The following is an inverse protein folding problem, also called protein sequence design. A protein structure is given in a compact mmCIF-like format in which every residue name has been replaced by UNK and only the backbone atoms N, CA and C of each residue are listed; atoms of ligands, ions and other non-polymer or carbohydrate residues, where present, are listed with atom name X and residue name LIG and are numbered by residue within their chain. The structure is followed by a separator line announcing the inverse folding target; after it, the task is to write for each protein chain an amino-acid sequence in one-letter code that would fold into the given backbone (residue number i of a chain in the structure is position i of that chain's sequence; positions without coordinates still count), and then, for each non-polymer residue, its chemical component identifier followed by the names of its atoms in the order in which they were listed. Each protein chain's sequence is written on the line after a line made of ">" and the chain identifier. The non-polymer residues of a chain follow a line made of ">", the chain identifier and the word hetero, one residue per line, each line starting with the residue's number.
data_IF_926931130414
#
_entry.id   IF_926931130414
#
_cell.length_a   1.000
_cell.length_b   1.000
_cell.length_c   1.000
_cell.angle_alpha   90.00
_cell.angle_beta   90.00
_cell.angle_gamma   90.00
#
_symmetry.space_group_name_H-M   'P 1'
#
loop_
_entity.id
_entity.type
_entity.pdbx_description
1 polymer ?
#
# COMPACT_ATOMS: atom_id res chain seq x y z
N UNK A 1 -12.46 41.34 3.66
CA UNK A 1 -11.47 41.71 4.46
C UNK A 1 -10.39 41.30 4.19
N UNK A 2 -9.21 41.92 4.57
CA UNK A 2 -7.88 41.60 3.97
C UNK A 2 -7.57 39.93 4.63
N UNK A 3 -6.68 39.24 4.00
CA UNK A 3 -6.55 37.88 4.46
C UNK A 3 -5.34 38.26 5.27
N UNK A 4 -5.94 37.08 6.70
CA UNK A 4 -4.80 36.78 7.70
C UNK A 4 -3.08 36.96 6.86
N UNK A 5 -2.11 36.45 7.58
CA UNK A 5 -0.46 36.79 7.15
C UNK A 5 -0.56 34.68 6.98
N UNK A 6 -0.98 34.08 7.81
CA UNK A 6 -1.46 32.08 7.76
C UNK A 6 -2.23 32.15 6.44
N UNK A 7 -3.65 32.72 6.12
CA UNK A 7 -4.48 32.61 4.96
C UNK A 7 -3.26 32.72 3.89
N UNK A 8 -2.87 34.14 3.63
CA UNK A 8 -1.75 34.36 2.61
C UNK A 8 -0.87 33.24 2.53
N UNK A 9 0.14 33.08 3.89
CA UNK A 9 1.18 32.42 3.59
C UNK A 9 0.56 30.37 3.11
N UNK A 10 -0.38 29.90 3.76
CA UNK A 10 -0.79 29.08 3.00
C UNK A 10 -1.30 28.58 1.71
N UNK A 11 -1.90 29.78 1.28
CA UNK A 11 -2.75 29.62 0.00
C UNK A 11 -0.92 29.45 -0.82
N UNK A 12 0.01 30.55 -0.83
CA UNK A 12 0.95 30.35 -1.46
C UNK A 12 2.04 28.64 -1.07
N UNK A 13 1.78 28.28 0.03
CA UNK A 13 2.50 27.45 -0.21
C UNK A 13 1.70 26.09 -0.88
N UNK A 14 0.12 25.94 -0.32
CA UNK A 14 -0.32 25.32 -1.14
C UNK A 14 -0.43 25.13 -2.69
N UNK A 15 -0.50 26.69 -3.76
CA UNK A 15 -0.88 26.74 -4.76
C UNK A 15 0.50 27.01 -5.98
N UNK A 16 1.28 27.31 -5.08
CA UNK A 16 2.93 27.74 -5.39
C UNK A 16 3.71 27.07 -5.09
N UNK A 17 4.18 26.83 -3.84
CA UNK A 17 5.25 26.26 -3.32
C UNK A 17 5.17 24.86 -3.82
N UNK A 18 4.14 24.53 -3.35
CA UNK A 18 4.20 22.92 -3.37
C UNK A 18 3.99 22.23 -5.02
N UNK A 19 3.46 22.49 -6.12
CA UNK A 19 3.60 22.55 -7.03
C UNK A 19 4.28 22.88 -8.02
N UNK A 20 4.76 24.00 -7.80
CA UNK A 20 5.93 24.59 -8.68
C UNK A 20 7.55 24.16 -8.48
N UNK A 21 7.32 24.59 -6.90
CA UNK A 21 9.02 24.67 -6.65
C UNK A 21 8.91 23.13 -5.90
N UNK A 22 8.42 22.31 -5.50
CA UNK A 22 8.50 20.80 -5.24
C UNK A 22 8.16 20.16 -6.25
N UNK A 23 7.38 20.22 -6.78
CA UNK A 23 6.53 19.45 -8.00
C UNK A 23 6.09 18.73 -7.45
N UNK A 24 5.15 18.19 -6.18
CA UNK A 24 4.52 17.60 -5.51
C UNK A 24 3.22 17.22 -6.43
N UNK A 25 2.44 15.92 -6.53
CA UNK A 25 1.42 15.06 -7.00
C UNK A 25 0.76 15.87 -6.09
N UNK A 26 -0.91 16.29 -6.67
CA UNK A 26 -1.94 16.34 -6.49
C UNK A 26 -2.51 15.99 -5.27
N UNK A 27 -2.55 14.51 -5.41
CA UNK A 27 -2.60 13.53 -4.27
C UNK A 27 -2.16 14.00 -3.31
N UNK A 28 -0.81 14.11 -3.36
CA UNK A 28 0.31 14.80 -1.64
C UNK A 28 -0.88 16.18 -1.36
N UNK A 29 -0.51 16.40 -2.33
CA UNK A 29 -1.54 18.31 -1.84
C UNK A 29 -2.88 18.40 -1.33
N UNK A 30 -3.55 17.27 -2.29
CA UNK A 30 -4.59 17.13 -1.70
C UNK A 30 -4.89 16.83 0.45
N UNK A 31 -4.04 15.40 0.51
CA UNK A 31 -3.23 15.26 1.58
C UNK A 31 -3.01 16.58 2.70
N UNK A 32 -2.06 17.31 2.57
CA UNK A 32 -1.88 18.61 2.93
C UNK A 32 -2.85 19.26 3.20
N UNK A 33 -3.75 19.57 1.91
CA UNK A 33 -5.02 20.72 2.36
C UNK A 33 -5.62 19.84 3.56
N UNK A 34 -6.00 18.72 3.34
CA UNK A 34 -7.02 18.07 4.50
C UNK A 34 -6.12 18.18 5.93
N UNK A 35 -4.97 18.37 5.44
CA UNK A 35 -4.01 18.23 7.24
C UNK A 35 -4.63 20.16 7.75
N UNK A 36 -4.94 20.63 6.68
CA UNK A 36 -4.77 22.25 7.28
C UNK A 36 -6.59 22.53 7.79
N UNK A 37 -7.23 21.82 6.78
CA UNK A 37 -8.65 21.99 7.02
C UNK A 37 -9.09 21.00 8.51
N UNK A 38 -8.57 20.47 8.72
CA UNK A 38 -8.70 19.71 10.14
C UNK A 38 -7.85 20.59 11.01
N UNK A 39 -6.90 21.15 11.16
CA UNK A 39 -5.75 21.44 11.88
C UNK A 39 -6.76 23.75 12.50
N UNK A 40 -7.58 23.93 11.27
CA UNK A 40 -8.28 25.37 11.34
C UNK A 40 -9.61 24.74 11.80
N UNK A 41 -10.36 23.56 11.45
CA UNK A 41 -11.21 23.40 12.76
C UNK A 41 -10.98 23.30 13.97
N UNK A 42 -9.85 22.67 14.22
CA UNK A 42 -9.39 22.50 15.39
C UNK A 42 -9.30 23.86 16.09
N UNK A 43 -8.58 24.50 15.31
CA UNK A 43 -8.13 25.89 16.22
C UNK A 43 -9.85 26.83 16.52
N UNK A 44 -10.45 26.25 15.93
CA UNK A 44 -11.95 26.81 15.92
C UNK A 44 -12.80 26.31 17.36
N UNK A 45 -12.80 25.17 16.96
CA UNK A 45 -13.64 24.50 17.95
C UNK A 45 -13.24 24.17 19.20
N UNK A 46 -11.53 24.44 19.30
CA UNK A 46 -10.63 24.31 20.79
C UNK A 46 -10.18 25.13 21.11
N UNK A 47 -10.01 26.36 20.26
CA UNK A 47 -9.10 27.27 20.89
C UNK A 47 -9.70 28.39 20.61
N UNK A 48 -10.93 28.60 20.10
CA UNK A 48 -11.76 29.48 19.63
C UNK A 48 -11.75 30.98 18.99
N UNK A 49 -10.02 29.92 18.16
CA UNK A 49 -9.86 31.28 17.01
C UNK A 49 -10.50 30.97 15.98
N UNK A 50 -11.90 32.04 15.79
CA UNK A 50 -12.56 32.03 14.38
C UNK A 50 -11.41 31.84 13.16
N UNK A 51 -11.66 31.60 11.98
CA UNK A 51 -10.78 31.42 11.12
C UNK A 51 -10.39 32.29 10.11
N UNK A 52 -11.15 33.30 10.40
CA UNK A 52 -10.99 35.24 9.94
C UNK A 52 -9.99 35.43 10.51
N UNK A 53 -9.67 35.02 11.89
CA UNK A 53 -8.82 35.83 12.47
C UNK A 53 -7.27 35.00 12.99
N UNK A 54 -7.59 33.78 12.44
CA UNK A 54 -6.19 32.97 12.31
C UNK A 54 -4.91 33.32 11.68
N UNK A 55 -3.68 33.76 12.86
CA UNK A 55 -2.43 34.37 12.67
C UNK A 55 -1.84 33.42 12.61
N UNK A 56 -0.20 33.72 12.35
CA UNK A 56 0.52 32.84 12.59
C UNK A 56 1.35 32.74 13.81
N UNK A 57 0.73 33.69 14.24
CA UNK A 57 1.18 33.96 16.05
C UNK A 57 0.66 33.28 16.35
N UNK A 58 -0.62 32.62 16.23
CA UNK A 58 -1.39 31.54 16.86
C UNK A 58 -0.91 30.19 16.79
N UNK A 59 0.05 29.84 15.68
CA UNK A 59 0.51 28.39 15.12
C UNK A 59 2.00 28.16 16.16
N UNK A 60 1.31 27.80 17.71
CA UNK A 60 2.48 27.60 18.75
C UNK A 60 2.76 26.09 18.98
N UNK A 61 3.82 25.57 19.26
CA UNK A 61 4.23 24.49 19.42
C UNK A 61 3.20 23.68 20.48
N UNK A 62 2.80 24.41 21.49
CA UNK A 62 1.39 23.62 22.11
C UNK A 62 0.66 23.58 21.66
N UNK A 63 -0.05 24.79 20.54
CA UNK A 63 -1.02 24.10 19.80
C UNK A 63 -1.28 23.21 18.23
N UNK A 64 0.12 22.84 17.86
CA UNK A 64 0.62 21.69 17.43
C UNK A 64 0.32 20.27 17.85
N UNK A 65 0.81 19.98 19.15
CA UNK A 65 0.92 19.19 19.89
C UNK A 65 -0.67 19.03 20.39
N UNK A 66 -1.44 19.89 20.84
CA UNK A 66 -2.77 19.90 20.86
C UNK A 66 -3.73 19.51 19.96
N UNK A 67 -3.19 19.64 18.74
CA UNK A 67 -4.15 19.04 17.54
C UNK A 67 -3.73 17.65 17.35
N UNK A 68 -2.59 17.33 17.68
CA UNK A 68 -2.08 16.06 17.44
C UNK A 68 -2.79 14.79 18.21
N UNK A 69 -2.85 15.52 19.52
CA UNK A 69 -3.57 14.84 20.89
C UNK A 69 -5.16 14.99 20.04
N UNK A 70 -5.90 15.88 19.88
CA UNK A 70 -7.09 15.80 19.20
C UNK A 70 -7.86 14.47 17.98
N UNK A 71 -6.50 14.95 17.33
CA UNK A 71 -6.76 13.88 16.22
C UNK A 71 -6.45 12.35 17.02
N UNK A 72 -6.08 11.92 17.28
CA UNK A 72 -6.32 10.30 18.21
C UNK A 72 -7.77 10.58 19.06
N UNK A 73 -7.21 11.35 19.99
CA UNK A 73 -8.75 11.43 20.96
C UNK A 73 -10.14 11.66 20.30
N UNK A 74 -10.09 12.30 19.68
CA UNK A 74 -11.89 12.82 19.55
C UNK A 74 -11.57 12.55 18.67
N UNK A 75 -10.87 12.26 17.32
CA UNK A 75 -11.46 11.50 16.12
C UNK A 75 -10.61 10.32 15.59
N UNK A 76 -10.17 9.73 16.33
CA UNK A 76 -10.00 8.36 16.88
C UNK A 76 -8.79 7.87 15.50
N UNK A 77 -7.98 9.02 15.11
CA UNK A 77 -6.75 8.69 13.76
C UNK A 77 -5.98 7.89 14.19
N UNK A 78 -5.48 6.80 13.66
CA UNK A 78 -4.52 6.57 13.77
C UNK A 78 -3.13 7.14 13.96
N UNK A 79 -2.03 6.25 14.80
CA UNK A 79 -0.57 6.83 14.78
C UNK A 79 -0.02 6.90 13.56
N UNK A 80 -0.16 6.35 12.85
CA UNK A 80 0.28 6.46 11.69
C UNK A 80 -0.90 7.96 10.16
N UNK A 81 -1.78 7.88 10.07
CA UNK A 81 -2.06 9.05 10.26
C UNK A 81 -2.48 10.33 10.99
N UNK A 82 -1.88 10.17 12.44
CA UNK A 82 -1.12 11.86 12.61
C UNK A 82 0.15 12.12 12.26
N UNK A 83 0.99 11.09 12.00
CA UNK A 83 2.22 11.23 11.55
C UNK A 83 1.98 11.97 10.23
N UNK A 84 1.09 11.28 9.11
CA UNK A 84 1.22 12.15 7.97
C UNK A 84 1.00 13.67 8.33
N UNK A 85 -0.23 13.63 9.17
CA UNK A 85 -0.54 15.22 10.00
C UNK A 85 0.63 16.16 9.76
N UNK A 86 1.35 15.59 10.85
CA UNK A 86 2.81 16.03 11.76
C UNK A 86 3.39 16.44 10.31
N UNK A 87 3.84 15.77 9.13
CA UNK A 87 4.76 15.52 7.85
C UNK A 87 4.23 17.04 6.61
N UNK A 88 2.92 16.76 6.79
CA UNK A 88 2.06 17.87 6.61
C UNK A 88 2.18 19.19 7.21
N UNK A 89 2.46 19.35 8.47
CA UNK A 89 2.92 20.71 8.80
C UNK A 89 4.23 20.96 9.21
N UNK A 90 5.17 19.96 9.15
CA UNK A 90 6.84 20.11 9.29
C UNK A 90 7.30 20.50 7.51
N UNK A 91 6.51 20.21 6.78
CA UNK A 91 6.70 20.82 5.34
C UNK A 91 6.57 22.31 4.95
N UNK A 92 5.36 22.66 6.15
CA UNK A 92 4.81 23.82 5.85
C UNK A 92 5.88 24.97 6.75
N UNK A 93 5.79 24.32 8.07
CA UNK A 93 7.33 24.74 8.54
C UNK A 93 8.23 25.39 8.09
N UNK A 94 8.83 24.27 7.37
CA UNK A 94 10.34 24.31 6.35
C UNK A 94 10.05 25.16 4.98
N UNK A 95 8.93 25.68 5.08
CA UNK A 95 8.58 26.02 3.81
C UNK A 95 8.60 27.94 4.84
N UNK A 96 7.75 28.21 5.87
CA UNK A 96 8.08 29.52 6.55
C UNK A 96 9.22 30.04 7.30
N UNK A 97 10.53 29.17 7.31
CA UNK A 97 11.65 28.90 7.93
C UNK A 97 12.51 30.06 6.58
N UNK A 98 11.79 30.05 5.59
CA UNK A 98 12.49 30.62 4.50
C UNK A 98 11.79 32.24 4.50
N UNK A 99 10.47 31.89 4.33
CA UNK A 99 9.44 33.40 4.01
C UNK A 99 9.27 33.90 5.30
N UNK A 100 9.63 33.49 6.44
CA UNK A 100 9.65 34.49 7.71
C UNK A 100 10.56 34.26 8.41
N UNK A 101 12.28 33.85 8.49
CA UNK A 101 13.23 33.98 8.98
C UNK A 101 13.29 34.81 10.47
N UNK A 102 12.60 35.95 10.70
CA UNK A 102 12.40 36.74 11.60
C UNK A 102 12.13 35.41 13.19
N UNK A 103 11.06 34.51 12.85
CA UNK A 103 10.09 33.51 13.66
C UNK A 103 11.29 32.28 13.59
N UNK A 104 12.35 32.14 13.05
CA UNK A 104 13.16 31.04 12.90
C UNK A 104 12.96 29.81 14.27
N UNK A 105 13.10 30.54 14.80
CA UNK A 105 12.95 29.65 16.75
C UNK A 105 12.94 28.96 17.23
N UNK A 106 10.75 29.60 16.57
CA UNK A 106 9.42 29.66 16.92
C UNK A 106 9.37 28.03 15.86
N UNK A 107 10.26 27.80 14.49
CA UNK A 107 9.69 27.07 13.64
C UNK A 107 10.60 26.27 13.86
N UNK A 108 11.67 26.11 14.71
CA UNK A 108 12.69 25.07 14.85
C UNK A 108 12.11 24.49 16.31
N UNK A 109 11.86 24.99 16.99
CA UNK A 109 10.69 23.87 18.37
C UNK A 109 9.11 23.50 17.64
N UNK A 110 9.16 24.14 16.42
CA UNK A 110 8.12 23.13 16.04
C UNK A 110 8.17 21.61 15.10
N UNK A 111 9.34 22.18 14.36
CA UNK A 111 10.12 20.86 13.72
C UNK A 111 11.00 19.78 14.88
N UNK A 112 11.33 20.22 15.55
CA UNK A 112 11.54 19.36 16.83
C UNK A 112 10.20 18.38 17.43
N UNK A 113 9.14 18.42 17.07
CA UNK A 113 7.78 17.34 17.56
C UNK A 113 7.96 16.25 16.47
N UNK A 114 8.81 14.98 17.22
CA UNK A 114 8.71 13.65 16.80
C UNK A 114 7.60 12.72 16.42
N UNK A 115 7.74 12.14 15.57
CA UNK A 115 6.55 11.26 14.80
C UNK A 115 6.76 9.99 15.96
N UNK A 116 5.31 9.77 16.30
CA UNK A 116 5.12 8.66 17.37
C UNK A 116 5.75 7.09 16.81
N UNK A 117 6.33 6.58 17.54
CA UNK A 117 6.51 4.50 16.70
C UNK A 117 5.48 4.26 16.34
N UNK A 118 5.35 3.94 15.18
CA UNK A 118 4.01 3.03 14.69
C UNK A 118 4.47 1.95 14.50
N UNK A 119 3.99 0.72 15.38
CA UNK A 119 3.65 -0.71 15.29
C UNK A 119 3.51 -1.23 13.84
N UNK A 120 4.24 -1.74 13.03
CA UNK A 120 3.94 -2.09 11.45
C UNK A 120 3.37 -3.44 11.53
N UNK A 121 2.13 -3.21 11.26
CA UNK A 121 1.18 -4.41 11.13
C UNK A 121 1.72 -5.20 9.92
N UNK A 122 1.31 -6.47 10.29
CA UNK A 122 1.90 -7.52 9.48
C UNK A 122 0.99 -7.49 7.77
N UNK A 123 2.31 -8.04 6.91
CA UNK A 123 1.38 -7.80 5.79
C UNK A 123 0.63 -8.72 5.42
N UNK A 124 -1.08 -8.36 5.00
CA UNK A 124 -2.30 -9.42 4.94
C UNK A 124 -1.78 -9.92 3.34
N UNK A 125 -1.68 -11.00 3.11
CA UNK A 125 -1.87 -11.61 1.43
C UNK A 125 -2.93 -12.54 2.02
N UNK A 126 -3.23 -13.01 0.74
CA UNK A 126 -4.31 -14.84 0.72
C UNK A 126 -2.71 -15.46 0.06
N UNK A 127 -2.76 -17.06 0.63
CA UNK A 127 -2.10 -18.45 -0.37
C UNK A 127 -2.67 -17.90 -1.49
N UNK A 128 -1.79 -18.80 -2.45
CA UNK A 128 -2.55 -19.69 -3.81
C UNK A 128 -3.67 -19.93 -3.65
N UNK A 129 -4.35 -20.57 -2.86
CA UNK A 129 -5.54 -21.60 -2.93
C UNK A 129 -6.48 -20.19 -2.87
N UNK A 130 -6.10 -19.81 -1.63
CA UNK A 130 -6.92 -17.95 -1.63
C UNK A 130 -7.42 -17.28 -3.07
N UNK A 131 -6.45 -16.98 -3.82
CA UNK A 131 -6.15 -16.37 -4.88
C UNK A 131 -7.00 -17.06 -6.05
N UNK A 132 -6.63 -18.33 -6.28
CA UNK A 132 -8.00 -19.35 -6.92
C UNK A 132 -9.41 -18.92 -6.38
N UNK A 133 -9.61 -19.47 -5.18
CA UNK A 133 -10.77 -19.64 -4.70
C UNK A 133 -11.48 -18.15 -4.72
N UNK A 134 -10.68 -17.04 -4.92
CA UNK A 134 -11.06 -15.65 -5.07
C UNK A 134 -11.63 -15.19 -6.67
N UNK A 135 -10.55 -15.60 -7.62
CA UNK A 135 -11.03 -15.44 -8.65
C UNK A 135 -11.65 -16.76 -9.69
N UNK A 136 -12.25 -17.41 -8.80
CA UNK A 136 -13.41 -18.48 -9.22
C UNK A 136 -14.74 -17.94 -9.08
N UNK A 137 -15.04 -16.39 -8.48
CA UNK A 137 -15.93 -16.45 -8.02
C UNK A 137 -16.40 -15.50 -9.03
N UNK A 138 -16.29 -14.71 -10.00
CA UNK A 138 -16.82 -13.70 -10.61
C UNK A 138 -17.52 -14.79 -11.71
N UNK A 139 -18.46 -14.49 -12.35
CA UNK A 139 -19.64 -15.22 -13.23
C UNK A 139 -18.81 -15.20 -14.53
N UNK A 140 -18.28 -15.86 -14.94
CA UNK A 140 -17.92 -15.68 -16.33
C UNK A 140 -18.65 -16.19 -17.79
N UNK A 141 -20.07 -16.67 -17.31
CA UNK A 141 -21.24 -16.16 -18.34
C UNK A 141 -21.69 -15.39 -18.89
N UNK A 142 -21.71 -13.87 -17.89
CA UNK A 142 -22.09 -12.58 -18.17
C UNK A 142 -20.48 -11.58 -18.25
N UNK A 143 -20.75 -10.82 -19.27
CA UNK A 143 -20.08 -9.51 -19.80
C UNK A 143 -18.92 -8.83 -18.30
N UNK A 144 -19.52 -8.68 -17.02
CA UNK A 144 -19.53 -8.07 -16.30
C UNK A 144 -18.34 -9.11 -15.76
N UNK A 145 -19.11 -10.38 -14.93
CA UNK A 145 -18.31 -11.43 -14.44
C UNK A 145 -16.81 -12.28 -15.20
N UNK A 146 -16.74 -11.84 -16.37
CA UNK A 146 -15.24 -11.77 -17.43
C UNK A 146 -14.39 -10.71 -17.26
N UNK A 147 -15.02 -9.66 -17.21
CA UNK A 147 -14.16 -8.50 -16.98
C UNK A 147 -13.66 -8.06 -15.91
N UNK A 148 -14.30 -8.67 -15.01
CA UNK A 148 -14.20 -8.43 -13.11
C UNK A 148 -12.98 -9.45 -13.07
N UNK A 149 -13.06 -10.69 -13.58
CA UNK A 149 -11.77 -11.86 -13.57
C UNK A 149 -10.65 -10.94 -13.99
N UNK A 150 -10.49 -10.76 -15.11
CA UNK A 150 -9.42 -10.04 -16.39
C UNK A 150 -8.82 -9.14 -15.38
N UNK A 151 -9.42 -7.97 -14.87
CA UNK A 151 -9.49 -7.29 -13.68
C UNK A 151 -8.74 -7.62 -12.53
N UNK A 152 -9.06 -8.59 -12.07
CA UNK A 152 -8.73 -8.51 -10.49
C UNK A 152 -7.29 -9.98 -10.72
N UNK A 153 -7.27 -11.05 -11.92
CA UNK A 153 -5.99 -11.38 -12.04
C UNK A 153 -5.19 -10.27 -12.85
N UNK A 154 -5.38 -9.46 -13.47
CA UNK A 154 -4.42 -8.06 -13.70
C UNK A 154 -3.67 -7.51 -12.43
N UNK A 155 -4.40 -7.27 -11.58
CA UNK A 155 -3.74 -6.84 -10.56
C UNK A 155 -3.01 -7.67 -9.32
N UNK A 156 -3.55 -8.79 -9.32
CA UNK A 156 -2.41 -9.83 -9.03
C UNK A 156 -1.31 -10.37 -9.52
N UNK A 157 -1.55 -10.47 -11.03
CA UNK A 157 -0.33 -11.21 -11.68
C UNK A 157 1.15 -10.37 -12.07
N UNK A 158 0.31 -8.79 -12.24
CA UNK A 158 1.30 -8.04 -12.32
C UNK A 158 1.55 -6.93 -11.25
N UNK A 159 1.26 -7.60 -9.92
CA UNK A 159 1.28 -6.68 -8.80
C UNK A 159 1.12 -4.95 -8.74
N UNK A 160 -0.18 -5.15 -10.16
CA UNK A 160 -0.30 -3.49 -10.15
C UNK A 160 -0.96 -2.79 -8.84
N UNK A 161 -0.88 -1.50 -8.49
CA UNK A 161 -1.91 -0.41 -7.90
C UNK A 161 -3.21 -0.34 -8.04
N UNK A 162 -4.36 -0.34 -7.58
CA UNK A 162 -5.56 -0.13 -8.11
C UNK A 162 -5.14 1.27 -9.09
N UNK A 163 -4.67 2.24 -8.88
CA UNK A 163 -4.54 3.34 -10.16
C UNK A 163 -4.19 3.29 -11.42
N UNK A 164 -3.02 2.16 -11.29
CA UNK A 164 -2.17 1.59 -12.30
C UNK A 164 -3.38 0.77 -12.98
N UNK A 165 -4.12 -0.08 -12.31
CA UNK A 165 -4.93 -0.72 -13.30
C UNK A 165 -6.26 0.09 -14.04
N UNK A 166 -6.96 1.77 -13.31
CA UNK A 166 -7.82 2.22 -13.68
C UNK A 166 -7.16 3.22 -15.05
N UNK A 167 -5.71 3.16 -15.28
CA UNK A 167 -5.33 4.46 -15.95
C UNK A 167 -4.78 3.05 -17.14
N UNK A 168 -4.55 1.89 -16.99
CA UNK A 168 -4.71 1.10 -18.15
C UNK A 168 -5.50 1.03 -19.30
N UNK A 169 -4.47 1.28 -20.95
CA UNK A 169 -5.18 0.97 -21.98
C UNK A 169 -4.81 0.20 -23.26
N UNK A 170 -5.51 -0.26 -24.06
CA UNK A 170 -5.06 -1.00 -25.05
C UNK A 170 -3.89 -1.07 -25.65
N UNK A 171 -3.07 0.28 -25.37
CA UNK A 171 -1.67 0.53 -26.31
C UNK A 171 -0.88 0.18 -25.20
N UNK A 172 -1.18 -0.09 -24.49
CA UNK A 172 0.33 -0.36 -23.01
C UNK A 172 0.07 -2.06 -22.94
N UNK A 173 -0.27 -2.76 -24.26
CA UNK A 173 -0.52 -4.50 -24.53
C UNK A 173 0.27 -4.83 -25.29
N UNK A 174 1.07 -5.99 -25.46
CA UNK A 174 1.74 -6.40 -26.17
C UNK A 174 1.38 -7.96 -26.45
N UNK A 175 0.49 -8.23 -27.10
CA UNK A 175 -0.27 -9.47 -27.56
C UNK A 175 0.69 -10.36 -28.38
N UNK A 176 1.71 -10.14 -29.06
CA UNK A 176 2.51 -11.03 -29.52
C UNK A 176 3.95 -11.49 -28.42
N UNK A 177 4.46 -12.54 -28.76
CA UNK A 177 5.48 -13.02 -28.21
C UNK A 177 6.51 -12.23 -28.21
N UNK A 178 7.23 -11.69 -27.05
CA UNK A 178 6.98 -12.32 -25.89
C UNK A 178 5.72 -11.01 -25.12
N UNK A 179 5.34 -11.63 -24.55
CA UNK A 179 3.52 -10.89 -23.80
C UNK A 179 3.62 -10.00 -23.27
N UNK A 180 3.48 -8.61 -22.82
CA UNK A 180 4.10 -7.91 -21.83
C UNK A 180 3.02 -7.09 -21.67
N UNK A 181 2.78 -6.51 -20.21
CA UNK A 181 2.35 -5.13 -19.95
C UNK A 181 3.31 -3.75 -19.70
N UNK A 182 3.09 -2.58 -20.38
CA UNK A 182 3.41 -1.40 -19.48
C UNK A 182 2.19 -0.99 -18.75
N UNK A 183 3.76 -0.62 -17.24
CA UNK A 183 2.25 -0.04 -16.37
C UNK A 183 3.12 1.33 -16.09
N UNK A 184 2.92 2.47 -15.87
CA UNK A 184 3.48 3.77 -15.28
C UNK A 184 2.99 3.74 -14.23
N UNK A 185 3.66 3.74 -13.29
CA UNK A 185 3.57 3.86 -11.48
C UNK A 185 3.62 4.95 -11.05
N UNK A 186 4.01 5.46 -9.45
CA UNK A 186 4.30 6.85 -8.95
C UNK A 186 5.53 7.54 -9.69
N UNK A 187 5.31 8.79 -10.12
CA UNK A 187 6.56 9.37 -10.43
C UNK A 187 6.56 9.11 -11.87
N UNK A 188 5.45 8.69 -12.64
CA UNK A 188 5.58 8.70 -14.25
C UNK A 188 6.36 7.65 -14.73
N UNK A 189 7.15 6.63 -13.60
CA UNK A 189 7.79 5.44 -14.15
C UNK A 189 7.38 4.46 -14.67
N UNK A 190 7.85 4.26 -16.04
CA UNK A 190 7.04 2.77 -16.74
C UNK A 190 7.86 1.81 -16.24
N UNK A 191 7.24 0.18 -16.12
CA UNK A 191 7.48 -1.06 -15.97
C UNK A 191 6.83 -1.89 -16.90
N UNK A 192 8.00 -2.92 -17.54
CA UNK A 192 6.87 -3.79 -18.39
C UNK A 192 7.02 -5.42 -17.57
N UNK A 193 6.00 -5.99 -17.35
CA UNK A 193 5.73 -6.80 -16.58
C UNK A 193 5.30 -7.73 -17.79
N UNK A 194 6.24 -9.18 -17.75
CA UNK A 194 5.38 -10.29 -18.75
C UNK A 194 4.22 -10.73 -18.18
N UNK A 195 3.36 -11.45 -19.18
CA UNK A 195 2.24 -11.76 -18.63
C UNK A 195 2.06 -13.22 -19.36
N UNK A 196 1.98 -14.15 -18.86
CA UNK A 196 1.58 -15.50 -18.61
C UNK A 196 0.51 -15.95 -20.01
N UNK A 197 0.59 -17.07 -20.71
CA UNK A 197 -0.32 -17.34 -22.16
C UNK A 197 -1.65 -17.40 -20.93
N UNK A 198 -2.06 -18.15 -19.95
CA UNK A 198 -2.94 -18.59 -19.36
C UNK A 198 -3.92 -17.33 -19.07
N UNK A 199 -3.01 -16.19 -19.09
CA UNK A 199 -3.55 -14.68 -18.75
C UNK A 199 -4.24 -14.33 -19.92
N UNK A 200 -3.42 -14.00 -20.66
CA UNK A 200 -3.47 -13.43 -22.20
C UNK A 200 -4.41 -14.26 -22.64
N UNK A 201 -4.99 -15.33 -22.83
CA UNK A 201 -6.15 -16.29 -23.29
C UNK A 201 -7.73 -15.06 -22.93
N UNK A 202 -7.81 -14.87 -21.43
CA UNK A 202 -9.47 -14.37 -20.86
C UNK A 202 -8.76 -12.79 -21.41
N UNK A 203 -7.49 -12.67 -21.85
CA UNK A 203 -7.56 -10.99 -21.84
C UNK A 203 -7.44 -10.94 -23.43
N UNK A 204 -7.08 -11.26 -24.02
CA UNK A 204 -7.52 -11.39 -25.94
C UNK A 204 -8.83 -11.48 -25.62
N UNK A 205 -9.76 -12.40 -25.45
CA UNK A 205 -11.18 -12.28 -25.20
C UNK A 205 -12.17 -11.57 -24.75
N UNK A 206 -11.43 -10.76 -23.44
CA UNK A 206 -11.96 -9.43 -23.54
C UNK A 206 -11.77 -8.42 -24.26
N UNK A 207 -10.84 -8.27 -25.07
CA UNK A 207 -10.31 -7.20 -25.55
C UNK A 207 -11.05 -7.26 -26.77
N UNK A 208 -11.28 -8.34 -27.54
CA UNK A 208 -12.26 -8.73 -28.44
C UNK A 208 -13.47 -8.48 -28.47
N UNK A 209 -14.47 -9.12 -26.95
CA UNK A 209 -15.98 -9.14 -27.01
C UNK A 209 -15.97 -7.23 -26.47
N UNK A 210 -15.05 -6.50 -26.06
CA UNK A 210 -15.28 -4.91 -25.70
C UNK A 210 -14.75 -4.14 -27.36
N UNK A 211 -14.59 -4.66 -28.33
CA UNK A 211 -13.81 -4.26 -29.42
C UNK A 211 -12.65 -2.86 -28.91
N UNK A 212 -11.80 -3.63 -28.12
CA UNK A 212 -10.68 -2.68 -27.47
C UNK A 212 -9.36 -2.87 -28.52
N UNK A 213 -9.58 -3.64 -29.28
CA UNK A 213 -8.46 -4.25 -30.42
C UNK A 213 -8.03 -3.22 -31.98
N UNK A 214 -9.61 -2.48 -31.68
CA UNK A 214 -9.33 -1.47 -32.57
C UNK A 214 -8.68 -0.23 -32.60
N UNK A 215 -7.85 0.53 -33.62
CA UNK A 215 -7.14 1.79 -33.23
C UNK A 215 -7.71 2.93 -33.04
N UNK A 216 -9.07 2.99 -32.64
CA UNK A 216 -9.86 4.28 -32.03
C UNK A 216 -9.94 3.99 -30.09
N UNK A 217 -9.56 2.77 -30.29
CA UNK A 217 -9.43 1.97 -28.41
C UNK A 217 -8.51 2.41 -28.37
N UNK A 218 -7.25 2.50 -28.90
CA UNK A 218 -6.08 2.47 -28.33
C UNK A 218 -5.94 3.32 -26.94
N UNK A 219 -6.52 4.19 -26.43
CA UNK A 219 -6.45 5.10 -25.50
C UNK A 219 -7.36 5.20 -24.82
N UNK A 220 -8.26 4.27 -25.37
CA UNK A 220 -9.54 4.56 -23.68
C UNK A 220 -9.38 3.54 -22.93
N UNK A 221 -10.04 3.58 -21.67
CA UNK A 221 -9.80 2.82 -20.55
C UNK A 221 -9.85 1.43 -20.74
N UNK A 222 -9.26 0.99 -20.09
CA UNK A 222 -8.81 -1.15 -20.63
C UNK A 222 -10.12 -1.51 -19.64
N UNK A 223 -10.31 -1.16 -18.52
CA UNK A 223 -12.02 -1.28 -18.25
C UNK A 223 -12.47 -0.20 -17.75
N UNK A 224 -13.77 -0.01 -17.87
CA UNK A 224 -14.44 0.79 -17.69
C UNK A 224 -16.01 0.14 -17.08
N UNK A 225 -16.81 1.18 -16.20
CA UNK A 225 -17.98 0.89 -15.50
C UNK A 225 -18.78 0.51 -16.75
N UNK A 226 -20.50 0.47 -16.45
CA UNK A 226 -21.72 0.57 -17.13
C UNK A 226 -21.63 1.61 -17.60
N UNK A 227 -21.07 2.95 -17.65
CA UNK A 227 -21.60 3.94 -18.09
C UNK A 227 -19.92 4.37 -19.41
N UNK A 228 -19.52 3.28 -19.44
CA UNK A 228 -18.32 3.26 -20.27
C UNK A 228 -17.37 4.55 -19.87
N UNK A 229 -17.07 4.85 -18.23
CA UNK A 229 -16.25 5.79 -17.54
C UNK A 229 -15.47 4.99 -16.86
N UNK A 230 -14.36 5.80 -16.32
CA UNK A 230 -12.99 4.63 -15.78
C UNK A 230 -13.57 4.20 -14.34
N UNK A 231 -13.20 3.20 -14.10
CA UNK A 231 -13.59 3.17 -12.59
C UNK A 231 -12.58 4.26 -11.79
N UNK A 232 -13.80 4.49 -10.60
CA UNK A 232 -13.16 4.89 -9.18
C UNK A 232 -12.17 3.82 -8.59
N UNK A 233 -11.41 4.04 -7.42
CA UNK A 233 -10.15 3.30 -6.40
C UNK A 233 -11.90 2.47 -6.00
N UNK A 234 -12.61 3.07 -5.45
CA UNK A 234 -13.63 2.80 -4.70
C UNK A 234 -14.41 1.35 -5.30
N UNK A 235 -14.37 2.09 -6.31
CA UNK A 235 -15.39 1.00 -7.35
C UNK A 235 -14.91 -0.28 -7.41
N UNK A 236 -13.37 -0.19 -7.86
CA UNK A 236 -12.28 -1.74 -7.84
C UNK A 236 -12.71 -2.31 -6.62
N UNK A 237 -11.91 -1.42 -5.38
CA UNK A 237 -12.21 -2.04 -3.80
C UNK A 237 -14.00 -2.70 -3.76
N UNK A 238 -14.94 -1.94 -3.77
CA UNK A 238 -16.24 -2.95 -4.04
C UNK A 238 -16.37 -3.76 -4.61
N UNK A 239 -15.96 -4.09 -6.00
CA UNK A 239 -15.75 -5.30 -6.72
C UNK A 239 -14.88 -6.33 -5.81
N UNK A 240 -14.04 -6.01 -5.70
CA UNK A 240 -13.10 -6.64 -5.12
C UNK A 240 -13.88 -7.60 -3.76
N UNK A 241 -14.13 -6.76 -2.80
CA UNK A 241 -15.26 -7.36 -1.48
C UNK A 241 -15.91 -7.90 -1.69
N UNK A 242 -16.92 -8.02 -2.98
CA UNK A 242 -18.07 -8.57 -3.52
C UNK A 242 -17.56 -9.79 -3.17
N UNK A 243 -16.17 -10.12 -4.44
CA UNK A 243 -16.09 -11.76 -4.56
C UNK A 243 -15.34 -11.99 -3.36
N UNK A 244 -14.70 -11.17 -2.45
CA UNK A 244 -14.04 -11.80 -1.62
C UNK A 244 -15.33 -12.08 -0.37
N UNK A 245 -16.46 -11.44 -0.32
CA UNK A 245 -17.72 -11.66 0.57
C UNK A 245 -17.66 -13.30 -0.14
N UNK A 246 -18.28 -13.34 -1.15
CA UNK A 246 -19.04 -14.87 -2.14
C UNK A 246 -17.49 -16.03 -1.75
N UNK A 247 -16.62 -15.26 -1.81
CA UNK A 247 -15.16 -16.80 -1.63
C UNK A 247 -15.33 -17.32 -0.35
N UNK A 248 -15.50 -16.13 1.11
CA UNK A 248 -16.00 -16.43 2.61
C UNK A 248 -17.12 -17.26 2.51
N UNK A 249 -18.08 -16.77 1.86
CA UNK A 249 -18.80 -17.85 2.19
C UNK A 249 -18.85 -19.48 2.16
N UNK A 250 -17.46 -19.63 0.83
CA UNK A 250 -16.83 -21.12 0.80
C UNK A 250 -16.35 -21.34 1.72
N UNK A 251 -14.97 -20.85 2.20
CA UNK A 251 -14.10 -21.05 2.70
C UNK A 251 -13.45 -19.32 3.35
N UNK A 252 -14.18 -19.42 4.93
CA UNK A 252 -13.17 -17.76 5.78
C UNK A 252 -12.08 -17.59 5.97
N UNK A 253 -11.60 -19.21 6.08
CA UNK A 253 -10.44 -19.30 6.35
C UNK A 253 -9.63 -18.27 5.36
N UNK A 254 -9.49 -18.86 4.36
CA UNK A 254 -8.56 -18.81 3.15
C UNK A 254 -8.72 -17.05 2.66
N UNK A 255 -9.92 -16.53 3.21
CA UNK A 255 -10.10 -15.09 2.61
C UNK A 255 -10.27 -14.26 4.12
N UNK A 256 -8.72 -13.67 4.22
CA UNK A 256 -8.74 -12.69 5.21
C UNK A 256 -9.02 -11.49 4.77
N UNK A 257 -9.38 -10.18 5.61
CA UNK A 257 -10.10 -9.01 5.50
C UNK A 257 -8.95 -8.65 3.73
N UNK A 258 -9.83 -7.99 3.31
CA UNK A 258 -8.93 -7.96 1.74
C UNK A 258 -9.01 -6.25 1.89
N UNK A 259 -7.99 -5.75 1.04
CA UNK A 259 -7.46 -4.48 0.12
C UNK A 259 -7.45 -4.51 -1.03
N UNK A 260 -7.45 -4.16 -2.10
CA UNK A 260 -6.81 -3.56 -3.52
C UNK A 260 -5.26 -3.82 -3.46
N UNK A 261 -4.72 -3.38 -2.06
CA UNK A 261 -3.02 -3.87 -1.74
C UNK A 261 -2.57 -5.27 -1.34
N UNK A 262 -3.78 -6.01 -1.22
CA UNK A 262 -3.71 -7.07 -0.94
C UNK A 262 -3.50 -8.29 -1.60
N UNK A 263 -3.86 -8.30 -3.20
CA UNK A 263 -3.21 -8.58 -4.45
C UNK A 263 -1.93 -8.47 -4.73
N UNK A 264 -1.70 -7.19 -4.43
CA UNK A 264 -0.28 -7.11 -4.70
C UNK A 264 0.74 -7.71 -3.61
N UNK A 265 0.20 -7.86 -2.51
CA UNK A 265 1.17 -8.14 -1.53
C UNK A 265 1.06 -9.52 -1.40
N UNK A 266 0.23 -10.51 -1.47
CA UNK A 266 0.13 -11.56 -2.47
C UNK A 266 0.84 -12.20 -3.48
N UNK A 267 1.02 -11.34 -4.41
CA UNK A 267 1.89 -11.80 -5.76
C UNK A 267 3.55 -11.54 -5.36
N UNK A 268 3.42 -10.48 -4.18
CA UNK A 268 5.09 -10.30 -4.02
C UNK A 268 5.55 -11.53 -2.70
N UNK A 269 4.32 -11.86 -1.99
CA UNK A 269 4.88 -13.08 -0.97
C UNK A 269 4.82 -14.38 -1.96
N UNK A 270 4.06 -14.79 -2.93
CA UNK A 270 4.15 -16.36 -3.64
C UNK A 270 5.30 -15.79 -4.71
N UNK A 271 6.37 -14.55 -5.49
CA UNK A 271 7.31 -14.69 -5.83
C UNK A 271 8.58 -15.13 -5.17
N UNK A 272 8.44 -14.53 -3.52
CA UNK A 272 9.52 -14.33 -2.61
C UNK A 272 9.37 -16.16 -2.32
N UNK A 273 8.28 -16.99 -2.21
CA UNK A 273 8.40 -18.16 -1.62
C UNK A 273 8.92 -19.07 -2.86
N UNK A 274 8.43 -18.64 -3.96
CA UNK A 274 8.99 -19.58 -5.48
C UNK A 274 10.45 -19.14 -5.51
N UNK A 275 11.53 -18.32 -4.33
CA UNK A 275 12.68 -17.87 -4.50
C UNK A 275 13.28 -17.06 -5.49
N UNK A 276 12.70 -15.93 -6.10
CA UNK A 276 13.17 -15.29 -7.14
C UNK A 276 13.53 -14.25 -6.11
N UNK A 277 14.58 -13.20 -6.66
CA UNK A 277 15.35 -12.49 -6.21
C UNK A 277 14.25 -10.87 -5.57
N UNK A 278 14.84 -10.43 -4.58
CA UNK A 278 14.35 -8.95 -3.72
C UNK A 278 14.37 -8.48 -5.34
N UNK A 279 15.11 -8.12 -5.94
CA UNK A 279 15.55 -6.90 -6.62
C UNK A 279 14.60 -7.00 -8.05
N UNK A 280 14.25 -8.44 -8.71
CA UNK A 280 13.29 -8.73 -9.50
C UNK A 280 11.60 -8.71 -9.02
N UNK A 281 11.33 -9.10 -7.60
CA UNK A 281 10.65 -8.03 -6.92
C UNK A 281 10.39 -7.03 -6.59
N UNK A 282 11.51 -6.48 -6.63
CA UNK A 282 11.05 -5.10 -6.22
C UNK A 282 11.12 -4.03 -7.65
N UNK A 283 11.50 -4.24 -8.69
CA UNK A 283 11.30 -4.22 -10.19
C UNK A 283 10.08 -4.04 -10.78
N UNK A 284 8.94 -5.53 -10.80
CA UNK A 284 7.49 -6.48 -10.92
C UNK A 284 7.26 -5.22 -10.04
N UNK A 285 7.06 -4.71 -8.51
CA UNK A 285 6.42 -4.35 -8.15
C UNK A 285 6.26 -2.83 -8.08
N UNK A 286 7.13 -2.16 -9.10
CA UNK A 286 7.79 -0.73 -9.24
C UNK A 286 8.19 0.43 -7.76
N UNK A 287 8.78 -0.43 -7.43
CA UNK A 287 9.34 0.02 -5.75
C UNK A 287 10.77 0.91 -6.14
N UNK A 288 10.40 1.86 -5.67
CA UNK A 288 11.99 2.58 -5.73
C UNK A 288 13.42 1.79 -4.99
N UNK A 289 12.94 1.66 -3.51
CA UNK A 289 13.94 1.18 -3.19
C UNK A 289 13.32 -0.60 -2.52
N UNK A 290 14.80 -1.49 -2.36
CA UNK A 290 14.97 -2.61 -2.16
C UNK A 290 14.02 -3.12 -0.70
N UNK A 291 14.63 -1.89 0.15
CA UNK A 291 14.00 -1.33 1.74
C UNK A 291 12.15 -1.89 1.98
N UNK A 292 11.44 -1.46 0.61
CA UNK A 292 10.31 -1.31 0.53
C UNK A 292 9.60 -3.19 0.10
N UNK A 293 10.43 -3.74 -0.33
CA UNK A 293 10.46 -4.92 -0.48
C UNK A 293 10.79 -6.51 0.48
N UNK A 294 11.87 -5.13 1.05
CA UNK A 294 12.00 -6.16 2.39
C UNK A 294 10.83 -6.87 3.23
N UNK A 295 10.06 -6.36 3.48
CA UNK A 295 8.60 -6.25 4.29
C UNK A 295 8.41 -7.51 4.02
N UNK A 296 7.96 -8.42 2.58
CA UNK A 296 8.01 -9.81 2.73
C UNK A 296 8.91 -10.41 2.85
N UNK A 297 10.52 -10.19 2.83
CA UNK A 297 10.98 -11.22 3.11
C UNK A 297 11.62 -11.34 4.99
N UNK A 298 10.73 -10.59 5.61
CA UNK A 298 10.82 -10.01 6.99
C UNK A 298 9.33 -10.95 7.56
N UNK A 299 8.02 -11.09 6.16
CA UNK A 299 7.22 -11.61 6.80
C UNK A 299 6.67 -13.06 6.53
N UNK A 300 8.09 -13.61 5.96
CA UNK A 300 8.17 -14.74 5.44
C UNK A 300 8.75 -15.90 6.04
N UNK A 301 8.01 -16.37 7.04
CA UNK A 301 8.27 -17.75 7.88
C UNK A 301 8.89 -18.86 7.41
N UNK A 302 8.59 -19.31 6.38
CA UNK A 302 8.97 -20.74 5.85
C UNK A 302 10.15 -20.42 5.17
N UNK A 303 10.94 -19.47 4.56
CA UNK A 303 11.99 -19.37 3.99
C UNK A 303 12.89 -19.13 5.27
N UNK A 304 12.52 -18.64 6.69
CA UNK A 304 13.21 -18.21 7.12
C UNK A 304 13.65 -19.75 8.21
N UNK A 305 12.63 -20.63 8.58
CA UNK A 305 12.91 -21.87 8.59
C UNK A 305 13.70 -22.68 8.24
N UNK A 306 13.13 -23.06 6.81
CA UNK A 306 14.09 -23.23 5.51
C UNK A 306 15.61 -23.20 5.66
N UNK A 307 15.76 -21.77 5.47
CA UNK A 307 17.22 -21.72 6.16
C UNK A 307 18.19 -22.01 7.49
N UNK A 308 17.31 -21.68 8.41
CA UNK A 308 17.71 -22.18 9.61
C UNK A 308 18.19 -23.45 9.36
N UNK A 309 16.98 -24.84 9.15
CA UNK A 309 17.02 -25.97 8.97
C UNK A 309 18.17 -26.59 7.97
N UNK A 310 18.30 -25.41 6.71
CA UNK A 310 19.49 -25.73 6.34
C UNK A 310 21.08 -25.76 6.86
N UNK A 311 20.73 -24.69 7.58
CA UNK A 311 22.12 -24.18 8.08
C UNK A 311 22.46 -24.71 9.32
N UNK A 312 21.42 -25.59 9.52
CA UNK A 312 21.54 -25.98 10.90
C UNK A 312 22.70 -27.08 11.38
N UNK A 313 23.79 -26.86 11.96
CA UNK A 313 24.71 -28.17 12.17
C UNK A 313 23.97 -28.65 13.45
N UNK A 314 23.89 -30.10 13.21
CA UNK A 314 23.51 -30.87 14.86
C UNK A 314 24.64 -31.24 15.34
N UNK A 315 24.47 -30.07 16.57
CA UNK A 315 25.17 -29.90 17.81
C UNK A 315 24.56 -30.60 19.15
N UNK A 316 23.63 -31.51 18.92
CA UNK A 316 22.96 -31.81 19.85
C UNK A 316 23.25 -33.24 19.98
N UNK A 317 24.17 -33.91 20.74
CA UNK A 317 24.06 -35.37 20.81
C UNK A 317 22.80 -36.23 20.42
N UNK A 318 22.47 -37.26 19.67
CA UNK A 318 21.62 -37.96 19.62
C UNK A 318 21.29 -39.19 20.34
N UNK A 319 22.32 -39.32 21.08
CA UNK A 319 22.44 -40.50 22.06
C UNK A 319 21.59 -40.38 23.08
N UNK A 320 20.66 -40.33 23.41
CA UNK A 320 20.06 -40.69 24.69
C UNK A 320 20.91 -40.96 25.57
N UNK A 321 20.60 -40.64 26.90
CA UNK A 321 21.56 -41.80 28.05
C UNK A 321 21.38 -42.54 28.14
N UNK A 322 21.84 -43.93 28.17
CA UNK A 322 21.90 -45.55 28.28
C UNK A 322 20.73 -45.25 29.25
N UNK A 323 20.31 -45.42 30.06
CA UNK A 323 19.32 -45.16 30.90
C UNK A 323 18.06 -44.84 30.66
N UNK A 324 17.68 -44.06 29.50
CA UNK A 324 16.61 -43.66 28.96
C UNK A 324 15.96 -44.94 28.12
N UNK A 325 15.20 -45.19 28.56
CA UNK A 325 14.31 -46.86 27.64
C UNK A 325 15.30 -47.98 28.98
N UNK A 326 15.77 -47.79 29.78
CA UNK A 326 15.66 -49.32 30.11
C UNK A 326 15.35 -49.63 31.47
N UNK A 327 14.17 -49.98 31.46
CA UNK A 327 12.76 -50.36 32.46
C UNK A 327 13.70 -50.63 33.68
N UNK A 328 14.84 -51.14 33.85
CA UNK A 328 15.96 -51.74 35.05
C UNK A 328 16.97 -50.95 35.22
N UNK A 329 16.72 -49.67 35.85
CA UNK A 329 18.09 -48.73 36.12
C UNK A 329 19.05 -49.82 37.28
N UNK A 330 18.37 -50.74 37.83
CA UNK A 330 19.10 -51.60 38.64
C UNK A 330 20.29 -52.60 38.24
N UNK A 331 19.93 -53.02 37.52
CA UNK A 331 20.46 -53.92 36.68
C UNK A 331 21.77 -53.37 35.72
N UNK A 332 21.01 -51.99 35.22
CA UNK A 332 22.44 -51.41 34.58
C UNK A 332 23.02 -50.81 34.81
N UNK A 333 22.51 -50.25 36.93
CA UNK A 333 23.68 -50.13 37.53
C UNK A 333 25.23 -51.16 38.39
N UNK A 334 24.14 -52.66 37.97
CA UNK A 334 25.28 -53.33 38.78
C UNK A 334 26.29 -53.88 37.40
N UNK A 335 25.81 -53.38 36.60
CA UNK A 335 26.94 -53.74 35.10
C UNK A 335 27.86 -52.77 35.03
N UNK A 336 27.40 -51.96 35.27
CA UNK A 336 28.46 -50.48 34.97
C UNK A 336 29.99 -50.43 35.24
N UNK A 337 30.37 -50.98 34.59
CA UNK A 337 32.17 -50.84 34.88
C UNK A 337 32.64 -49.45 34.90
#
# INVERSE_FOLDING_TARGET
>A
MKPTDFAKKLTDFLSKYLPCERGLSTNTIESYKTTFILFITFMEEKKNIAVNKLAIKNITKENIIAFLEWLQSERHCSTATRNVRLAALHSFFRYLQYEMPENLNEWQQILSIKAKKNIKKNVNYLTVDGIQLLLQQPDQSTKKGRRDLVMLSLMYDCAARVQEIIDLTPAMIRLTKPYTIKIIGKGNKPRIVPLMEKQVIHLKRYLVENKLLESHANFSPLFSNSRNEKFTRQGIANILQTYANAARVKDSTLIPKLSPHSLKHSKAMHLLQAGVNLVYIRDILGHESVLTTEIYARADSKQKREAIENAYVDVINKESPIWVGNDNLLDWLKNFK
#
